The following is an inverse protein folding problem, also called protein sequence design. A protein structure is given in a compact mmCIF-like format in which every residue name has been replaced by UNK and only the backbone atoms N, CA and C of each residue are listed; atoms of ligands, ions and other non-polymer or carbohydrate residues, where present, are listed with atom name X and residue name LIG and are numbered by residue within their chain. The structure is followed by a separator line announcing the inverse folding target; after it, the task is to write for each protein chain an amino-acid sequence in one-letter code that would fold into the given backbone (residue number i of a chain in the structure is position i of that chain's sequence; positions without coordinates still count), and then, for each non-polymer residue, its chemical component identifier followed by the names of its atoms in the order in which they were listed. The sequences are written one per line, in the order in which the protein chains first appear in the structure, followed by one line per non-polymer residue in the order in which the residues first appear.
data_IF_331457696832
#
_entry.id   IF_331457696832
#
_cell.length_a   1.000
_cell.length_b   1.000
_cell.length_c   1.000
_cell.angle_alpha   90.00
_cell.angle_beta   90.00
_cell.angle_gamma   90.00
#
_symmetry.space_group_name_H-M   'P 1'
#
loop_
_entity.id
_entity.type
_entity.pdbx_description
1 polymer ?
#
# COMPACT_ATOMS: atom_id res chain seq x y z
N UNK A 1 -4.18 -18.45 -8.97
CA UNK A 1 -4.85 -17.12 -9.02
C UNK A 1 -4.05 -16.33 -9.59
N UNK A 2 -4.71 -15.49 -9.99
CA UNK A 2 -4.73 -14.30 -10.79
C UNK A 2 -4.79 -12.80 -10.47
N UNK A 3 -3.69 -12.12 -10.40
CA UNK A 3 -4.42 -10.71 -9.94
C UNK A 3 -4.41 -9.51 -11.31
N UNK A 4 -5.44 -8.88 -10.97
CA UNK A 4 -6.29 -8.23 -11.91
C UNK A 4 -4.92 -7.08 -11.85
N UNK A 5 -4.08 -6.60 -12.78
CA UNK A 5 -3.60 -5.27 -13.01
C UNK A 5 -4.40 -4.05 -13.27
N UNK A 6 -5.76 -4.07 -13.34
CA UNK A 6 -6.41 -3.26 -13.92
C UNK A 6 -6.14 -1.94 -12.79
N UNK A 7 -7.50 -2.34 -11.67
CA UNK A 7 -7.10 -1.46 -10.59
C UNK A 7 -7.70 -1.43 -9.04
N UNK A 8 -7.07 -0.78 -8.06
CA UNK A 8 -8.06 -0.92 -6.76
C UNK A 8 -6.68 -1.65 -5.91
N UNK A 9 -6.50 -1.97 -4.75
CA UNK A 9 -6.02 -2.34 -3.91
C UNK A 9 -5.73 -3.98 -3.95
N UNK A 10 -5.08 -4.80 -3.87
CA UNK A 10 -4.66 -6.09 -4.19
C UNK A 10 -3.96 -6.51 -3.13
N UNK A 11 -4.16 -7.54 -1.95
CA UNK A 11 -3.58 -7.80 -1.01
C UNK A 11 -2.32 -9.14 -2.01
N UNK A 12 -1.58 -9.14 -1.79
CA UNK A 12 -0.28 -9.73 -2.92
C UNK A 12 0.33 -11.03 -1.51
N UNK A 13 0.28 -10.71 -0.47
CA UNK A 13 1.38 -11.22 0.47
C UNK A 13 0.25 -11.19 1.76
N UNK A 14 0.50 -12.55 2.52
CA UNK A 14 -0.68 -12.49 3.80
C UNK A 14 0.31 -13.45 4.39
N UNK A 15 -0.05 -13.52 6.04
CA UNK A 15 0.50 -14.57 6.55
C UNK A 15 -0.53 -15.97 6.75
N UNK A 16 -1.69 -15.29 5.94
CA UNK A 16 -2.63 -16.55 6.07
C UNK A 16 -3.23 -17.18 4.85
N UNK A 17 -2.73 -16.36 4.16
CA UNK A 17 -2.83 -16.32 2.24
C UNK A 17 -4.21 -15.81 1.84
N UNK A 18 -5.21 -15.04 2.64
CA UNK A 18 -6.12 -14.47 2.57
C UNK A 18 -6.47 -14.41 1.43
N UNK A 19 -7.71 -13.79 0.17
CA UNK A 19 -7.92 -12.80 -0.58
C UNK A 19 -7.43 -13.63 -2.06
N UNK A 20 -6.90 -14.50 -1.97
CA UNK A 20 -6.14 -15.07 -2.90
C UNK A 20 -4.50 -14.58 -3.27
N UNK A 21 -4.45 -13.76 -1.73
CA UNK A 21 -2.79 -13.63 -1.73
C UNK A 21 -2.33 -14.92 -1.45
N UNK A 22 -0.53 -14.49 -1.90
CA UNK A 22 0.60 -15.74 -1.43
C UNK A 22 0.68 -15.78 -0.04
N UNK A 23 0.97 -17.12 0.46
CA UNK A 23 1.34 -16.95 2.17
C UNK A 23 2.88 -16.74 2.24
N UNK A 24 3.09 -15.90 3.40
CA UNK A 24 4.39 -15.66 3.54
C UNK A 24 4.88 -15.84 5.38
N UNK A 25 5.49 -16.18 5.49
CA UNK A 25 5.87 -16.68 6.96
C UNK A 25 6.44 -15.93 8.07
N UNK A 26 6.14 -14.57 7.44
CA UNK A 26 6.27 -13.39 8.35
C UNK A 26 5.16 -12.57 9.01
N UNK A 27 5.19 -12.22 9.74
CA UNK A 27 3.75 -11.11 10.18
C UNK A 27 3.56 -10.02 9.35
N UNK A 28 3.68 -10.23 8.00
CA UNK A 28 3.59 -8.75 6.95
C UNK A 28 2.49 -8.78 6.46
N UNK A 29 2.04 -8.13 5.84
CA UNK A 29 1.24 -7.92 4.43
C UNK A 29 1.49 -6.57 3.29
N UNK A 30 1.68 -7.59 1.88
CA UNK A 30 1.78 -6.52 0.54
C UNK A 30 0.91 -6.33 -0.19
N UNK A 31 0.35 -5.16 -0.44
CA UNK A 31 -0.67 -4.76 -0.99
C UNK A 31 -0.28 -4.26 -2.51
N UNK A 32 -0.73 -3.98 -3.34
CA UNK A 32 -0.78 -3.44 -4.70
C UNK A 32 -1.58 -2.35 -4.72
N UNK A 33 -1.53 -1.64 -4.94
CA UNK A 33 -2.65 -0.18 -5.33
C UNK A 33 -1.94 0.24 -7.04
N UNK A 34 -3.09 0.24 -7.78
CA UNK A 34 -3.25 0.75 -9.05
C UNK A 34 -3.90 1.30 -8.73
N UNK A 35 -3.64 3.01 -9.21
CA UNK A 35 -5.18 4.00 -8.28
C UNK A 35 -4.89 4.69 -10.21
N UNK A 36 -5.89 5.30 -10.52
CA UNK A 36 -6.50 6.00 -11.70
C UNK A 36 -5.92 8.01 -10.89
N UNK A 37 -5.88 9.04 -11.88
CA UNK A 37 -6.00 10.04 -11.44
C UNK A 37 -7.05 10.81 -10.55
N UNK A 38 -6.86 11.77 -9.90
CA UNK A 38 -7.97 11.49 -8.60
C UNK A 38 -8.46 11.01 -7.80
N UNK A 39 -8.46 9.55 -7.95
CA UNK A 39 -8.66 8.28 -6.89
C UNK A 39 -8.28 8.58 -5.93
N UNK A 40 -8.99 8.43 -4.84
CA UNK A 40 -8.49 8.23 -2.94
C UNK A 40 -9.06 7.26 -2.47
N UNK A 41 -8.04 6.57 -1.45
CA UNK A 41 -8.49 5.53 -0.89
C UNK A 41 -7.70 5.65 0.63
N UNK A 42 -7.93 4.92 1.45
CA UNK A 42 -7.65 5.11 3.09
C UNK A 42 -6.97 3.49 3.47
N UNK A 43 -5.82 3.10 4.00
CA UNK A 43 -5.46 1.91 4.29
C UNK A 43 -5.53 2.02 5.96
N UNK A 44 -6.29 1.46 6.96
CA UNK A 44 -5.80 1.51 8.36
C UNK A 44 -5.14 1.14 9.07
N UNK A 45 -4.75 1.25 9.74
CA UNK A 45 -3.04 0.90 10.19
C UNK A 45 -3.54 0.15 11.94
N UNK A 46 -3.26 -1.00 12.09
CA UNK A 46 -3.44 -1.69 13.39
C UNK A 46 -2.56 -0.79 14.49
N UNK A 47 -2.97 -0.81 15.71
CA UNK A 47 -2.42 -0.38 16.54
C UNK A 47 -0.97 -1.01 16.68
N UNK A 48 0.30 0.01 16.52
CA UNK A 48 2.59 -0.42 16.86
C UNK A 48 2.24 -0.97 15.53
N UNK A 49 1.57 -1.04 14.54
CA UNK A 49 2.17 -1.65 13.16
C UNK A 49 2.58 0.00 12.39
N UNK A 50 3.79 -0.71 11.25
CA UNK A 50 4.78 0.04 10.38
C UNK A 50 3.93 -0.26 9.21
N UNK A 51 4.30 1.17 7.96
CA UNK A 51 3.38 0.71 7.01
C UNK A 51 4.93 1.32 6.35
N UNK A 52 5.60 0.68 4.93
CA UNK A 52 6.36 1.19 4.19
C UNK A 52 5.55 0.92 2.80
N UNK A 53 5.56 2.39 2.35
CA UNK A 53 5.15 2.32 0.59
C UNK A 53 5.79 3.30 -0.27
N UNK A 54 5.90 2.47 -1.70
CA UNK A 54 7.07 2.18 -2.29
C UNK A 54 6.18 2.83 -3.63
N UNK A 55 6.76 3.96 -4.28
CA UNK A 55 6.22 4.32 -5.39
C UNK A 55 6.50 3.57 -6.46
N UNK A 56 5.87 2.73 -7.15
CA UNK A 56 6.35 2.00 -8.55
C UNK A 56 6.24 3.02 -9.82
N UNK A 57 5.41 3.82 -9.37
CA UNK A 57 5.00 5.08 -11.10
C UNK A 57 4.17 5.80 -10.27
N UNK A 58 4.51 6.66 -11.23
CA UNK A 58 3.19 8.15 -10.96
C UNK A 58 3.19 9.15 -9.79
N UNK A 59 2.62 9.66 -8.94
CA UNK A 59 2.49 10.66 -8.80
C UNK A 59 1.15 10.77 -7.13
N UNK A 60 1.75 10.38 -5.78
CA UNK A 60 0.77 10.46 -5.25
C UNK A 60 0.71 11.41 -3.94
N UNK A 61 -0.57 11.97 -3.00
CA UNK A 61 0.04 12.48 -2.26
C UNK A 61 -0.50 11.22 -0.89
N UNK A 62 0.42 11.48 0.09
CA UNK A 62 0.23 10.46 1.19
C UNK A 62 0.07 10.85 2.49
N UNK A 63 -1.19 10.84 3.03
CA UNK A 63 -1.19 11.87 4.55
C UNK A 63 -0.77 13.40 4.19
N UNK A 64 -1.07 13.87 3.30
CA UNK A 64 -0.30 15.34 3.27
C UNK A 64 1.18 15.46 2.08
N UNK A 65 2.16 14.30 2.39
CA UNK A 65 3.63 14.04 1.23
C UNK A 65 3.22 13.78 0.07
N UNK A 66 3.52 14.67 -0.93
CA UNK A 66 3.99 13.85 -2.40
C UNK A 66 4.77 13.24 -2.19
N UNK A 67 4.48 12.22 -3.59
CA UNK A 67 5.60 11.44 -3.53
C UNK A 67 5.82 10.75 -5.20
N UNK A 68 6.60 10.57 -5.96
CA UNK A 68 6.62 9.85 -7.06
C UNK A 68 7.49 8.88 -7.32
N UNK A 69 7.89 8.50 -8.78
CA UNK A 69 8.21 7.36 -9.35
C UNK A 69 9.26 6.76 -8.85
N UNK A 70 9.75 5.91 -7.65
CA UNK A 70 10.98 5.54 -6.88
C UNK A 70 11.06 5.85 -5.70
N UNK A 71 9.94 7.09 -5.06
CA UNK A 71 10.18 7.27 -3.70
C UNK A 71 9.41 6.25 -2.70
N UNK A 72 10.17 6.21 -1.72
CA UNK A 72 9.34 5.48 -0.51
C UNK A 72 9.23 6.09 0.19
N UNK A 73 8.39 5.69 1.19
CA UNK A 73 7.84 6.38 2.58
C UNK A 73 7.84 5.80 3.87
N UNK A 74 8.13 5.84 5.21
CA UNK A 74 8.12 5.22 6.05
C UNK A 74 6.92 5.61 7.32
N UNK A 75 5.81 5.29 7.39
CA UNK A 75 4.72 5.72 8.23
C UNK A 75 4.61 4.69 9.60
N UNK A 76 4.60 5.73 10.93
CA UNK A 76 4.36 5.33 11.90
C UNK A 76 3.69 5.99 12.60
N UNK A 77 2.95 5.65 13.78
CA UNK A 77 2.58 6.59 14.56
C UNK A 77 1.02 7.19 14.32
N UNK A 78 0.77 6.37 13.09
CA UNK A 78 -0.65 6.79 12.66
C UNK A 78 -1.76 5.79 12.10
N UNK A 79 -2.61 6.07 12.65
CA UNK A 79 -3.83 5.26 12.62
C UNK A 79 -4.63 4.98 10.96
N UNK A 80 -4.33 5.76 9.96
CA UNK A 80 -4.58 5.67 8.74
C UNK A 80 -3.87 6.00 7.73
N UNK A 81 -3.75 5.75 6.56
CA UNK A 81 -3.00 6.42 5.62
C UNK A 81 -3.97 6.48 4.55
N UNK A 82 -3.64 7.91 4.14
CA UNK A 82 -4.74 8.37 3.03
C UNK A 82 -4.09 8.71 2.03
N UNK A 83 -3.95 8.37 0.64
CA UNK A 83 -3.58 8.49 -0.64
C UNK A 83 -4.39 8.59 -1.50
N UNK A 84 -3.78 9.76 -1.90
CA UNK A 84 -4.43 10.63 -3.34
C UNK A 84 -3.47 10.31 -4.38
N UNK A 85 -4.44 10.01 -5.79
CA UNK A 85 -3.65 9.64 -6.91
C UNK A 85 -3.53 10.96 -7.51
N UNK A 86 -2.58 11.17 -7.58
CA UNK A 86 -1.90 13.01 -8.09
C UNK A 86 -2.30 12.73 -10.03
N UNK A 87 -2.34 11.47 -10.56
CA UNK A 87 -1.78 10.89 -11.77
C UNK A 87 -1.94 9.55 -11.31
N UNK A 88 -2.34 8.66 -13.05
CA UNK A 88 -2.55 6.97 -12.82
C UNK A 88 -1.29 6.64 -12.30
N UNK A 89 -1.36 5.94 -11.03
CA UNK A 89 0.01 5.40 -10.58
C UNK A 89 -0.23 4.04 -9.80
N UNK A 90 0.81 3.78 -9.35
CA UNK A 90 0.86 1.72 -8.86
C UNK A 90 1.90 2.45 -7.64
N UNK A 91 1.27 2.26 -6.24
CA UNK A 91 2.16 1.89 -5.42
C UNK A 91 2.29 0.37 -4.55
N UNK A 92 3.44 -0.12 -3.89
CA UNK A 92 3.47 -1.29 -2.72
C UNK A 92 3.04 -0.78 -1.49
N UNK A 93 2.25 -1.44 -0.64
CA UNK A 93 2.08 -0.74 0.87
C UNK A 93 2.74 -2.27 1.58
N UNK A 94 3.70 -2.29 2.54
CA UNK A 94 4.02 -2.90 3.27
C UNK A 94 3.23 -2.92 4.29
N UNK A 95 2.86 -3.72 5.19
CA UNK A 95 2.26 -3.55 6.34
C UNK A 95 2.79 -4.30 6.90
N UNK A 96 3.63 -4.27 8.01
CA UNK A 96 4.80 -4.72 9.06
C UNK A 96 4.55 -4.49 10.61
N UNK A 97 4.83 -5.49 11.09
CA UNK A 97 5.03 -5.48 12.39
C UNK A 97 5.74 -4.61 13.18
N UNK A 98 5.16 -4.20 14.70
CA UNK A 98 5.96 -3.63 15.53
C UNK A 98 7.16 -4.13 16.15
N UNK A 99 8.51 -2.69 15.87
CA UNK A 99 9.81 -3.16 16.06
C UNK A 99 9.64 -3.84 17.40
#
# INVERSE_FOLDING_TARGET
RRFDAAQGKQLVLSPDARDGSLKVHQDMELYRWAMVKEEQSVHQIAAERRVWIQVVKGNVTINGTNATTSDGLAIWDEQAISIHADSDSEVLLFDLPPV
#
